data_IF_314989232633
#
_entry.id   IF_314989232633
#
_cell.length_a   1.000
_cell.length_b   1.000
_cell.length_c   1.000
_cell.angle_alpha   90.00
_cell.angle_beta   90.00
_cell.angle_gamma   90.00
#
_symmetry.space_group_name_H-M   'P 1'
#
loop_
_entity.id
_entity.type
_entity.pdbx_description
1 polymer ?
#
# COMPACT_ATOMS: atom_id res chain seq x y z
N UNK A 1 6.98 20.04 4.23
CA UNK A 1 6.63 18.56 4.96
C UNK A 1 6.79 17.71 4.20
N UNK A 2 7.71 16.48 3.96
CA UNK A 2 7.77 15.89 2.86
C UNK A 2 6.73 14.57 2.45
N UNK A 3 5.66 14.74 1.48
CA UNK A 3 4.62 13.98 1.18
C UNK A 3 5.10 12.94 0.60
N UNK A 4 5.14 11.70 1.48
CA UNK A 4 5.41 10.33 0.73
C UNK A 4 4.07 10.02 -0.14
N UNK A 5 4.73 9.32 -0.71
CA UNK A 5 4.30 9.00 -2.64
C UNK A 5 3.49 7.40 -2.27
N UNK A 6 2.34 6.69 -3.07
CA UNK A 6 2.24 5.88 -3.15
C UNK A 6 3.17 5.21 -4.22
N UNK A 7 3.60 3.47 -4.47
CA UNK A 7 4.16 3.19 -5.55
C UNK A 7 2.99 2.81 -6.61
N UNK A 8 2.90 3.33 -8.10
CA UNK A 8 1.61 3.02 -8.98
C UNK A 8 2.08 2.05 -9.33
N UNK A 9 3.55 1.31 -9.77
CA UNK A 9 4.14 0.41 -11.24
C UNK A 9 3.93 -0.89 -10.13
N UNK A 10 3.52 -1.50 -10.50
CA UNK A 10 3.11 -2.85 -10.25
C UNK A 10 4.35 -3.83 -10.42
N UNK A 11 5.39 -3.63 -11.41
CA UNK A 11 6.31 -4.34 -11.48
C UNK A 11 7.50 -3.89 -10.61
N UNK A 12 7.74 -2.86 -10.12
CA UNK A 12 8.39 -2.09 -9.08
C UNK A 12 7.88 -2.58 -8.03
N UNK A 13 6.89 -2.68 -7.64
CA UNK A 13 6.05 -3.75 -6.27
C UNK A 13 7.11 -4.91 -6.23
N UNK A 14 6.63 -5.99 -7.24
CA UNK A 14 7.25 -7.02 -7.63
C UNK A 14 9.11 -6.65 -7.18
N UNK A 15 9.71 -6.20 -7.81
CA UNK A 15 11.00 -5.99 -7.98
C UNK A 15 11.45 -5.23 -6.04
N UNK A 16 11.29 -4.39 -5.55
CA UNK A 16 10.87 -4.27 -4.40
C UNK A 16 10.66 -5.36 -3.34
N UNK A 17 9.56 -5.83 -3.76
CA UNK A 17 9.35 -7.24 -2.75
C UNK A 17 10.61 -8.55 -2.77
N UNK A 18 10.72 -9.18 -4.19
CA UNK A 18 11.64 -9.46 -3.96
C UNK A 18 13.34 -9.43 -3.13
N UNK A 19 13.37 -8.16 -3.59
CA UNK A 19 15.02 -7.46 -2.93
C UNK A 19 14.89 -7.22 -1.51
N UNK A 20 13.59 -7.10 -1.17
CA UNK A 20 13.81 -7.54 0.35
C UNK A 20 13.53 -8.50 0.71
N UNK A 21 12.86 -9.77 -0.10
CA UNK A 21 13.25 -11.10 0.15
C UNK A 21 14.34 -11.42 0.27
N UNK A 22 15.49 -11.22 -0.51
CA UNK A 22 16.69 -11.85 -0.65
C UNK A 22 17.42 -11.22 1.22
N UNK A 23 16.85 -9.80 1.49
CA UNK A 23 17.92 -10.05 2.58
C UNK A 23 17.21 -9.97 3.47
N UNK A 24 16.12 -10.21 3.63
CA UNK A 24 15.43 -10.77 5.17
C UNK A 24 13.73 -11.12 4.53
N UNK A 25 13.40 -12.24 5.01
CA UNK A 25 11.71 -13.01 4.90
C UNK A 25 11.05 -11.95 5.74
N UNK A 26 11.63 -11.64 6.91
CA UNK A 26 10.95 -10.58 7.64
C UNK A 26 10.39 -9.46 7.47
N UNK A 27 11.33 -8.97 6.73
CA UNK A 27 11.42 -7.72 5.93
C UNK A 27 10.37 -7.25 4.43
N UNK A 28 10.28 -8.44 3.84
CA UNK A 28 9.53 -8.98 2.62
C UNK A 28 8.15 -9.12 3.07
N UNK A 29 7.78 -9.58 4.41
CA UNK A 29 6.36 -9.67 4.37
C UNK A 29 6.06 -8.82 5.38
N UNK A 30 6.66 -7.95 5.74
CA UNK A 30 6.33 -6.35 6.51
C UNK A 30 5.78 -5.54 5.20
N UNK A 31 6.87 -5.50 4.18
CA UNK A 31 6.01 -4.75 3.17
C UNK A 31 5.16 -5.25 2.41
N UNK A 32 4.95 -6.65 2.20
CA UNK A 32 3.46 -6.89 1.69
C UNK A 32 2.17 -7.16 2.65
N UNK A 33 2.71 -7.54 3.90
CA UNK A 33 1.43 -6.74 4.63
C UNK A 33 0.92 -5.46 4.59
N UNK A 34 1.76 -4.47 4.68
CA UNK A 34 1.39 -3.33 4.70
C UNK A 34 1.20 -2.71 3.27
N UNK A 35 1.11 -3.35 2.11
CA UNK A 35 0.89 -2.97 0.86
C UNK A 35 -0.94 -3.74 0.43
N UNK A 36 -1.40 -4.90 1.63
CA UNK A 36 -2.25 -5.72 0.88
C UNK A 36 -3.15 -5.53 2.27
N UNK A 37 -2.50 -4.67 3.35
CA UNK A 37 -3.76 -4.48 4.56
C UNK A 37 -4.21 -3.21 4.87
N UNK A 38 -3.15 -1.97 3.95
CA UNK A 38 -3.19 -0.96 4.12
C UNK A 38 -3.28 -0.33 5.52
N UNK A 39 -3.02 -1.27 6.57
CA UNK A 39 -2.66 -0.61 8.20
C UNK A 39 -1.32 0.40 8.38
N UNK A 40 -1.63 1.16 9.49
CA UNK A 40 -0.51 2.01 9.53
C UNK A 40 0.69 0.99 10.31
N UNK A 41 1.79 1.40 9.51
CA UNK A 41 2.84 0.69 10.29
C UNK A 41 3.40 0.71 11.67
N UNK A 42 2.67 1.52 12.80
CA UNK A 42 2.26 1.12 13.98
C UNK A 42 1.54 0.41 14.52
N UNK A 43 0.50 0.07 13.75
CA UNK A 43 -0.83 -1.47 13.81
C UNK A 43 0.12 -2.54 13.67
N UNK A 44 0.51 -2.32 12.36
CA UNK A 44 1.47 -3.44 11.62
C UNK A 44 2.54 -4.36 12.81
N UNK A 45 3.16 -3.42 13.58
CA UNK A 45 4.55 -3.69 14.37
C UNK A 45 3.80 -4.56 15.76
N UNK A 46 2.54 -3.93 15.92
CA UNK A 46 1.90 -5.11 17.05
C UNK A 46 1.67 -6.29 17.36
N UNK A 47 1.15 -6.51 16.13
CA UNK A 47 0.49 -8.08 15.65
C UNK A 47 1.45 -9.07 16.16
N UNK A 48 1.69 -10.37 16.49
CA UNK A 48 1.85 -11.37 17.42
C UNK A 48 1.80 -12.42 16.34
N UNK A 49 2.20 -13.54 16.51
CA UNK A 49 2.55 -14.55 15.50
C UNK A 49 0.57 -15.62 15.55
N UNK A 50 0.30 -15.59 16.57
CA UNK A 50 -1.12 -15.76 17.33
C UNK A 50 -2.58 -15.12 16.65
N UNK A 51 -2.31 -13.86 16.14
CA UNK A 51 -2.98 -13.04 15.22
C UNK A 51 -3.28 -12.84 14.34
N UNK A 52 -2.35 -14.00 13.52
CA UNK A 52 -1.95 -14.02 11.72
C UNK A 52 -2.39 -15.62 11.62
N UNK A 53 -2.05 -16.90 12.39
CA UNK A 53 -2.06 -17.91 12.29
C UNK A 53 -3.33 -18.89 12.34
N UNK A 54 -3.20 -19.50 11.41
CA UNK A 54 -5.12 -19.54 10.79
C UNK A 54 -6.34 -18.77 11.11
N UNK A 55 -5.97 -17.94 10.52
CA UNK A 55 -6.75 -16.58 10.39
C UNK A 55 -7.27 -16.52 8.55
N UNK A 56 -8.41 -16.09 8.77
CA UNK A 56 -8.59 -15.34 7.39
C UNK A 56 -8.87 -14.26 7.59
N UNK A 57 -8.61 -13.71 9.01
CA UNK A 57 -9.37 -12.21 9.30
C UNK A 57 -8.22 -11.73 10.21
N UNK A 58 -7.61 -10.38 9.75
CA UNK A 58 -6.95 -9.51 10.79
C UNK A 58 -8.14 -8.54 11.93
N UNK A 59 -7.95 -8.77 13.46
CA UNK A 59 -8.88 -8.09 14.14
C UNK A 59 -8.14 -7.34 15.26
N UNK A 60 -8.57 -6.39 14.65
CA UNK A 60 -7.46 -4.85 15.52
C UNK A 60 -9.24 -4.22 16.45
N UNK A 61 -8.31 -3.48 17.56
CA UNK A 61 -8.90 -2.90 18.23
C UNK A 61 -8.71 -1.37 17.97
N UNK A 62 -9.96 -0.34 17.73
CA UNK A 62 -9.69 0.66 17.70
C UNK A 62 -9.22 1.62 19.12
N UNK A 63 -8.31 1.99 19.40
CA UNK A 63 -7.30 3.48 20.67
C UNK A 63 -8.81 3.74 20.78
N UNK A 64 -9.27 4.49 20.05
CA UNK A 64 -10.07 5.72 20.75
C UNK A 64 -11.69 5.15 20.84
N UNK A 65 -11.91 4.26 20.45
CA UNK A 65 -13.72 3.70 20.32
C UNK A 65 -13.59 2.78 21.50
N UNK A 66 -12.58 1.97 21.35
CA UNK A 66 -12.39 0.21 21.64
C UNK A 66 -13.32 -0.37 20.74
N UNK A 67 -13.77 -0.22 19.33
CA UNK A 67 -14.55 -0.57 18.38
C UNK A 67 -13.63 -1.79 18.20
N UNK A 68 -13.87 -3.22 17.81
CA UNK A 68 -13.39 -4.16 16.91
C UNK A 68 -13.60 -3.55 15.72
N UNK A 69 -12.46 -3.85 14.20
CA UNK A 69 -12.59 -3.86 13.75
C UNK A 69 -11.81 -5.06 12.62
N UNK A 70 -12.39 -5.42 11.86
CA UNK A 70 -12.02 -6.71 11.12
C UNK A 70 -11.30 -6.46 9.69
N UNK A 71 -10.30 -7.02 9.31
CA UNK A 71 -10.10 -6.84 7.89
C UNK A 71 -9.91 -8.79 6.99
N UNK A 72 -10.56 -8.43 5.88
CA UNK A 72 -10.03 -9.80 5.53
C UNK A 72 -8.33 -10.27 5.10
N UNK A 73 -7.78 -10.95 5.02
CA UNK A 73 -6.66 -11.53 4.59
C UNK A 73 -6.41 -11.52 3.17
N UNK A 74 -6.17 -10.95 2.47
CA UNK A 74 -6.33 -10.74 1.19
C UNK A 74 -5.44 -12.09 0.70
N UNK A 75 -5.88 -13.38 -0.45
CA UNK A 75 -5.67 -14.49 -1.07
C UNK A 75 -4.32 -14.88 -1.67
N UNK A 76 -3.51 -13.32 -1.85
CA UNK A 76 -2.50 -14.17 -2.04
C UNK A 76 -1.21 -13.80 -1.22
N UNK A 77 -2.24 -12.87 -0.29
CA UNK A 77 -0.85 -12.66 1.61
C UNK A 77 -1.36 -14.08 2.29
N UNK A 78 -2.17 -14.61 2.07
CA UNK A 78 -2.69 -15.98 2.60
C UNK A 78 -1.46 -17.18 2.91
N UNK A 79 -1.08 -17.56 1.87
CA UNK A 79 0.07 -18.62 1.53
C UNK A 79 1.87 -18.15 2.19
N UNK A 80 1.82 -16.20 1.77
CA UNK A 80 2.80 -16.08 1.83
C UNK A 80 2.64 -15.82 3.91
N UNK A 81 1.97 -15.52 4.68
CA UNK A 81 2.06 -15.61 6.41
C UNK A 81 1.68 -16.88 6.71
N UNK A 82 0.99 -17.78 5.96
CA UNK A 82 1.11 -19.40 6.29
C UNK A 82 2.62 -20.01 6.79
N UNK A 83 3.17 -19.58 5.76
CA UNK A 83 4.90 -20.09 5.63
C UNK A 83 5.43 -19.13 6.19
N UNK A 84 5.33 -18.09 6.06
CA UNK A 84 5.99 -17.08 7.76
C UNK A 84 5.90 -17.61 8.86
N UNK A 85 4.80 -18.15 9.56
CA UNK A 85 3.90 -18.30 10.83
C UNK A 85 4.30 -19.54 11.14
N UNK A 86 5.16 -20.33 10.17
CA UNK A 86 5.59 -21.49 10.43
C UNK A 86 6.90 -21.73 11.36
N UNK A 87 6.15 -22.57 12.22
CA UNK A 87 7.28 -22.43 13.27
C UNK A 87 7.86 -21.95 14.85
N UNK A 88 7.02 -20.55 14.29
CA UNK A 88 6.83 -19.65 15.06
C UNK A 88 6.06 -19.85 16.40
N UNK A 89 6.34 -18.95 17.67
CA UNK A 89 5.78 -19.65 18.74
C UNK A 89 5.03 -18.08 18.56
N UNK A 90 3.35 -19.23 18.65
CA UNK A 90 1.98 -17.78 18.69
C UNK A 90 2.34 -16.27 19.79
N UNK A 91 3.22 -16.14 20.97
CA UNK A 91 3.66 -15.10 21.76
C UNK A 91 4.41 -14.47 21.01
N UNK A 92 5.44 -14.74 19.54
CA UNK A 92 6.31 -13.86 19.05
C UNK A 92 5.65 -12.77 18.22
N UNK A 93 5.87 -11.30 18.57
CA UNK A 93 6.14 -10.76 17.11
C UNK A 93 6.14 -10.96 15.97
N UNK A 94 4.80 -11.00 14.88
CA UNK A 94 5.48 -11.27 13.44
C UNK A 94 6.29 -10.63 13.32
N UNK A 95 7.21 -9.18 13.51
CA UNK A 95 8.03 -8.37 12.82
C UNK A 95 9.03 -8.49 14.20
N UNK A 96 9.36 -9.39 14.80
CA UNK A 96 10.49 -9.37 15.57
C UNK A 96 11.52 -8.48 15.24
N UNK A 97 12.35 -7.97 16.42
CA UNK A 97 13.46 -7.37 15.84
C UNK A 97 14.84 -8.43 16.18
N UNK A 98 16.30 -8.46 15.73
CA UNK A 98 17.38 -9.16 16.43
C UNK A 98 17.59 -8.45 17.84
N UNK A 99 17.03 -7.47 18.21
CA UNK A 99 17.68 -6.90 19.37
C UNK A 99 16.43 -7.26 20.67
N UNK A 100 16.94 -7.71 22.13
CA UNK A 100 15.85 -8.21 22.85
C UNK A 100 15.53 -9.60 22.52
N UNK A 101 14.79 -9.82 23.57
CA UNK A 101 13.52 -11.04 23.85
C UNK A 101 12.59 -11.11 23.33
N UNK A 102 11.87 -10.67 23.00
CA UNK A 102 10.68 -10.47 22.05
C UNK A 102 10.05 -9.08 22.12
N UNK A 103 10.92 -8.37 21.20
CA UNK A 103 10.60 -7.21 20.76
C UNK A 103 10.45 -6.93 19.33
N UNK A 104 9.15 -6.27 18.77
CA UNK A 104 8.97 -5.46 17.35
C UNK A 104 10.26 -5.28 16.97
N UNK A 105 10.48 -5.04 15.96
CA UNK A 105 11.15 -3.66 15.16
C UNK A 105 10.39 -2.51 15.51
N UNK A 106 11.05 -1.75 15.39
CA UNK A 106 10.79 -0.01 15.48
C UNK A 106 10.10 0.30 14.35
N UNK A 107 9.13 1.69 14.09
CA UNK A 107 8.94 2.34 13.36
C UNK A 107 10.26 3.27 12.46
N UNK A 108 11.14 3.50 13.43
CA UNK A 108 12.17 3.83 12.56
C UNK A 108 13.38 2.73 11.78
N UNK A 109 12.98 1.46 12.32
CA UNK A 109 13.91 0.86 12.02
C UNK A 109 12.76 0.52 10.58
N UNK A 110 11.68 -0.11 10.77
CA UNK A 110 10.70 -0.28 9.29
C UNK A 110 10.53 0.94 7.99
N UNK A 111 10.78 2.12 8.43
CA UNK A 111 11.39 3.32 7.99
C UNK A 111 12.95 3.80 6.75
N UNK A 112 13.86 2.82 7.86
CA UNK A 112 15.16 2.33 7.50
C UNK A 112 15.18 1.38 6.13
N UNK A 113 13.81 0.62 6.41
CA UNK A 113 14.32 -0.98 6.03
C UNK A 113 13.44 -0.30 4.18
N UNK A 114 12.66 0.52 4.02
CA UNK A 114 12.01 0.94 2.91
C UNK A 114 12.39 2.40 2.52
N UNK A 115 13.71 3.31 3.07
CA UNK A 115 14.15 3.82 2.75
C UNK A 115 15.49 3.06 1.74
N UNK A 116 16.15 2.26 2.44
CA UNK A 116 16.83 1.27 1.64
C UNK A 116 16.57 0.46 0.03
N UNK A 117 15.31 0.00 0.73
CA UNK A 117 14.58 -0.36 -0.61
C UNK A 117 14.73 0.74 -1.72
N UNK A 118 13.78 2.02 -1.33
CA UNK A 118 13.90 3.19 -1.74
C UNK A 118 15.31 3.50 -2.88
N UNK A 119 15.87 3.31 -1.97
CA UNK A 119 17.84 4.25 -2.34
C UNK A 119 18.28 3.38 -3.65
N UNK A 120 17.54 1.82 -3.42
CA UNK A 120 18.15 0.78 -4.46
C UNK A 120 17.17 0.69 -6.21
N UNK A 121 15.70 1.89 -5.97
CA UNK A 121 14.76 1.90 -7.02
C UNK A 121 14.50 3.23 -7.42
N UNK A 122 15.73 4.15 -7.06
CA UNK A 122 15.82 5.61 -7.36
C UNK A 122 14.59 6.31 -6.75
N UNK A 123 13.93 5.53 -5.98
CA UNK A 123 12.60 6.13 -5.63
C UNK A 123 12.36 6.99 -4.77
N UNK A 124 11.96 8.75 -4.77
CA UNK A 124 11.44 9.41 -4.14
C UNK A 124 10.60 9.75 -3.14
N UNK A 125 10.88 10.33 -1.87
CA UNK A 125 9.74 10.76 -0.86
C UNK A 125 8.76 9.10 -0.79
N UNK A 126 9.47 8.27 0.00
CA UNK A 126 8.88 7.04 0.20
C UNK A 126 8.88 6.98 1.68
N UNK A 127 7.87 5.95 2.75
CA UNK A 127 8.25 6.09 3.72
C UNK A 127 7.19 5.23 4.63
N UNK A 128 7.21 5.21 5.94
CA UNK A 128 6.25 4.12 6.31
C UNK A 128 4.72 3.90 5.65
N UNK A 129 4.11 5.22 5.55
CA UNK A 129 3.03 6.13 4.96
C UNK A 129 2.79 5.45 3.53
N UNK A 130 3.81 5.01 3.06
CA UNK A 130 4.03 4.65 1.35
C UNK A 130 3.12 3.46 1.03
N UNK A 131 3.59 2.39 2.15
CA UNK A 131 2.51 1.21 2.21
C UNK A 131 0.95 1.59 2.04
N UNK A 132 0.78 1.92 2.74
CA UNK A 132 -0.88 2.63 2.98
C UNK A 132 -1.50 3.21 1.89
N UNK A 133 -0.26 4.22 1.14
CA UNK A 133 -0.65 4.81 0.25
C UNK A 133 -1.20 3.76 -1.46
N UNK A 134 -0.10 3.11 -1.12
CA UNK A 134 0.03 1.96 -2.33
C UNK A 134 -1.38 1.26 -2.45
N UNK A 135 -1.98 0.84 -1.01
CA UNK A 135 -2.94 -0.11 -0.85
C UNK A 135 -3.73 0.98 -1.50
N UNK A 136 -4.32 2.09 -1.25
CA UNK A 136 -5.42 3.09 -1.44
C UNK A 136 -5.57 3.39 -2.76
N UNK A 137 -4.26 3.75 -3.58
CA UNK A 137 -3.94 3.86 -4.48
C UNK A 137 -4.68 2.65 -5.33
N UNK A 138 -3.77 1.83 -5.55
CA UNK A 138 -3.80 0.46 -6.01
C UNK A 138 -5.69 -0.31 -6.18
N UNK A 139 -6.56 -0.35 -4.96
CA UNK A 139 -7.77 -0.44 -4.94
C UNK A 139 -8.66 0.62 -5.18
N UNK A 140 -8.34 2.14 -5.24
CA UNK A 140 -8.99 2.93 -6.67
C UNK A 140 -8.64 2.34 -7.62
N UNK A 141 -7.81 2.35 -8.33
CA UNK A 141 -7.43 1.80 -9.77
C UNK A 141 -8.53 0.95 -9.72
N UNK A 142 -8.85 0.10 -9.09
CA UNK A 142 -9.26 -1.28 -9.61
C UNK A 142 -10.78 -1.35 -9.46
N UNK A 143 -11.45 -0.18 -8.45
CA UNK A 143 -12.51 -0.16 -7.61
C UNK A 143 -13.33 0.90 -8.28
N UNK A 144 -12.36 2.10 -8.21
CA UNK A 144 -13.30 3.59 -8.35
C UNK A 144 -14.22 3.74 -7.21
N UNK A 145 -13.92 2.94 -6.28
CA UNK A 145 -14.94 3.24 -5.12
C UNK A 145 -14.15 3.78 -3.86
N UNK A 146 -14.15 5.41 -3.60
CA UNK A 146 -13.34 5.77 -2.94
C UNK A 146 -14.31 5.89 -1.72
N UNK A 147 -15.25 5.47 -1.63
CA UNK A 147 -16.08 6.14 -0.15
C UNK A 147 -15.99 4.67 0.65
N UNK A 148 -15.58 3.61 0.01
CA UNK A 148 -15.38 2.31 0.59
C UNK A 148 -13.57 2.26 0.96
N UNK A 149 -12.90 2.96 0.17
CA UNK A 149 -11.19 3.13 0.96
C UNK A 149 -10.76 4.08 1.87
N UNK A 150 -11.80 4.85 1.93
CA UNK A 150 -12.19 6.19 2.72
C UNK A 150 -12.35 5.46 4.31
N UNK A 151 -13.40 4.56 4.13
CA UNK A 151 -14.08 3.63 5.23
C UNK A 151 -12.56 2.52 6.20
N UNK A 152 -12.29 2.11 5.09
CA UNK A 152 -11.17 1.15 5.14
C UNK A 152 -10.07 1.72 6.00
N UNK A 153 -9.47 3.27 5.45
CA UNK A 153 -8.77 3.91 5.75
C UNK A 153 -9.15 4.58 6.94
N UNK A 154 -10.35 4.73 7.76
CA UNK A 154 -10.84 5.20 8.69
C UNK A 154 -10.58 6.89 8.27
N UNK A 155 -10.98 7.55 6.89
CA UNK A 155 -10.35 8.93 7.05
C UNK A 155 -12.10 9.98 7.49
N UNK A 156 -11.52 10.59 7.80
CA UNK A 156 -13.36 11.76 7.89
C UNK A 156 -13.79 12.02 6.67
N UNK A 157 -12.83 12.59 5.59
CA UNK A 157 -14.31 12.62 4.13
C UNK A 157 -13.07 12.07 2.95
N UNK A 158 -13.40 12.01 2.14
CA UNK A 158 -13.85 11.91 0.60
C UNK A 158 -12.44 12.30 0.63
N UNK A 159 -12.60 13.96 0.41
CA UNK A 159 -11.42 14.69 -0.15
C UNK A 159 -9.58 14.31 0.57
N UNK A 160 -9.83 13.86 1.69
CA UNK A 160 -8.71 13.41 2.19
C UNK A 160 -8.34 12.13 1.50
N UNK A 161 -8.97 11.29 1.29
CA UNK A 161 -8.53 10.30 0.78
C UNK A 161 -8.22 10.01 -0.56
N UNK A 162 -9.03 10.55 -1.29
CA UNK A 162 -8.65 11.17 -2.86
C UNK A 162 -7.44 11.88 -2.76
N UNK A 163 -6.94 13.14 -2.18
CA UNK A 163 -5.50 13.62 -1.61
C UNK A 163 -4.40 12.54 -1.25
N UNK A 164 -4.44 11.75 0.16
CA UNK A 164 -3.83 10.99 -0.04
C UNK A 164 -3.45 9.86 -0.63
N UNK A 165 -4.19 8.94 -1.42
CA UNK A 165 -3.94 8.18 -2.35
C UNK A 165 -3.05 8.90 -4.00
N UNK A 166 -2.92 10.12 -3.92
CA UNK A 166 -2.74 10.89 -5.37
C UNK A 166 -3.49 10.47 -6.63
N UNK A 167 -5.03 10.18 -6.37
CA UNK A 167 -5.78 10.35 -7.39
C UNK A 167 -5.75 12.01 -8.16
N UNK A 168 -5.66 12.43 -6.82
CA UNK A 168 -5.98 14.37 -8.12
C UNK A 168 -4.77 14.43 -8.65
N UNK A 169 -3.77 14.25 -8.00
CA UNK A 169 -2.77 14.39 -9.00
C UNK A 169 -2.86 13.87 -10.16
N UNK A 170 -2.56 12.69 -10.62
CA UNK A 170 -2.86 11.76 -11.29
C UNK A 170 -4.07 12.15 -12.68
N UNK A 171 -5.23 12.82 -12.14
CA UNK A 171 -6.48 13.63 -12.70
C UNK A 171 -5.61 14.56 -13.44
N UNK A 172 -4.87 15.30 -12.43
CA UNK A 172 -4.62 16.86 -12.70
C UNK A 172 -3.35 16.41 -13.61
N UNK A 173 -2.54 15.57 -13.87
CA UNK A 173 -1.41 15.54 -15.08
C UNK A 173 -1.97 15.04 -15.99
N UNK A 174 -3.27 13.87 -16.23
CA UNK A 174 -3.57 13.36 -17.00
C UNK A 174 -4.54 14.03 -18.08
N UNK A 175 -5.29 15.45 -17.12
CA UNK A 175 -5.89 16.33 -18.14
C UNK A 175 -4.79 17.79 -18.73
N UNK A 176 -3.47 17.84 -18.30
CA UNK A 176 -2.59 18.57 -18.32
C UNK A 176 -2.45 18.02 -19.37
N UNK A 177 -1.82 16.77 -19.84
CA UNK A 177 -1.09 15.90 -20.96
C UNK A 177 -2.22 15.85 -22.04
N UNK A 178 -3.36 16.25 -22.20
CA UNK A 178 -4.79 16.55 -23.30
C UNK A 178 -4.35 17.84 -24.29
N UNK A 179 -4.18 18.62 -22.99
CA UNK A 179 -3.97 20.23 -24.08
C UNK A 179 -3.38 20.23 -24.97
N UNK A 180 -3.73 20.51 -26.25
CA UNK A 180 -3.62 20.52 -27.22
C UNK A 180 -4.07 21.69 -28.02
N UNK A 181 -2.90 22.49 -28.62
CA UNK A 181 -2.86 23.84 -29.44
C UNK A 181 -2.84 23.49 -30.86
N UNK A 182 -3.12 22.44 -31.47
CA UNK A 182 -2.97 21.81 -32.86
C UNK A 182 -4.28 22.27 -33.32
N UNK A 183 -3.97 23.05 -34.55
CA UNK A 183 -5.41 23.18 -35.58
C UNK A 183 -5.58 21.90 -35.76
N UNK A 184 -7.57 21.39 -35.38
CA UNK A 184 -7.92 20.44 -35.66
C UNK A 184 -7.87 19.78 -36.92
N UNK A 185 -7.48 18.76 -37.66
CA UNK A 185 -7.23 18.46 -38.97
C UNK A 185 -9.08 18.51 -39.37
N UNK A 186 -9.89 19.73 -40.60
CA UNK A 186 -11.05 19.18 -40.40
C UNK A 186 -11.22 18.22 -41.13
N UNK A 187 -11.75 17.41 -41.35
CA UNK A 187 -12.20 16.29 -42.27
C UNK A 187 -13.09 17.00 -43.59
N UNK A 188 -12.63 17.38 -44.24
CA UNK A 188 -13.37 17.78 -45.77
C UNK A 188 -13.74 16.11 -46.51
N UNK A 189 -14.30 15.69 -45.86
CA UNK A 189 -15.35 14.57 -47.01
C UNK A 189 -16.90 14.76 -47.13
N UNK A 190 -17.13 16.17 -47.54
CA UNK A 190 -18.39 16.04 -48.34
C UNK A 190 -18.51 17.05 -49.57
N UNK A 191 -17.37 16.52 -50.28
CA UNK A 191 -17.69 17.52 -52.03
C UNK A 191 -17.33 16.15 -52.79
N UNK A 192 -18.56 15.50 -53.07
CA UNK A 192 -18.36 14.67 -54.46
C UNK A 192 -19.26 13.82 -53.88
N UNK A 193 -21.05 14.45 -53.95
CA UNK A 193 -22.37 13.97 -55.20
C UNK A 193 -23.02 15.27 -54.98
N UNK A 194 -22.81 15.93 -56.34
CA UNK A 194 -23.43 16.54 -57.41
C UNK A 194 -22.93 17.03 -58.37
N UNK A 195 -23.37 15.70 -59.36
CA UNK A 195 -23.17 16.01 -60.90
C UNK A 195 -24.29 14.62 -61.31
#
# INVERSE_FOLDING_TARGET
MNTVEPIRDKDLITDIADYLREKSERDYVMFLFGIYSGLRISDILKFKIRDIRDRDYIIMREKKTNKERRFPINDELKPILRDYVAGKKDYEYMFKSRKGRNDPITRQQAYNILQDAADKFDLYAIGTHTLRKTFGYHMYQQTHDAVTIQRILNHSDISITLRYIGINQDAQDSTMKKLSFKKGSSNNQNRQNRR
#
